data_IF_081747681974
#
_entry.id   IF_081747681974
#
_cell.length_a   1.000
_cell.length_b   1.000
_cell.length_c   1.000
_cell.angle_alpha   90.00
_cell.angle_beta   90.00
_cell.angle_gamma   90.00
#
_symmetry.space_group_name_H-M   'P 1'
#
loop_
_entity.id
_entity.type
_entity.pdbx_description
1 polymer ?
#
# COMPACT_ATOMS: atom_id res chain seq x y z
N UNK A 1 -8.49 5.70 44.64
CA UNK A 1 -7.86 7.30 43.58
C UNK A 1 -6.25 6.44 43.71
N UNK A 2 -5.96 5.58 42.87
CA UNK A 2 -4.56 5.25 41.69
C UNK A 2 -4.80 4.35 40.64
N UNK A 3 -4.48 5.47 39.51
CA UNK A 3 -3.80 4.67 37.86
C UNK A 3 -2.63 5.34 37.93
N UNK A 4 -1.60 4.95 38.42
CA UNK A 4 -0.82 5.20 37.62
C UNK A 4 -0.16 4.50 36.60
N UNK A 5 -0.40 4.60 35.47
CA UNK A 5 -0.62 4.00 33.96
C UNK A 5 1.34 4.01 33.72
N UNK A 6 1.47 2.71 33.13
CA UNK A 6 2.68 2.64 32.64
C UNK A 6 3.32 4.01 31.81
N UNK A 7 4.96 3.31 32.41
CA UNK A 7 6.09 4.24 31.54
C UNK A 7 4.97 5.08 29.80
N UNK A 8 5.35 6.36 29.67
CA UNK A 8 5.06 6.98 28.62
C UNK A 8 5.82 5.87 27.33
N UNK A 9 5.32 4.66 26.59
CA UNK A 9 6.22 3.87 25.11
C UNK A 9 5.12 4.68 24.10
N UNK A 10 5.58 4.65 23.01
CA UNK A 10 4.84 4.78 21.59
C UNK A 10 4.55 3.66 21.05
N UNK A 11 3.85 3.33 20.97
CA UNK A 11 3.31 2.54 19.94
C UNK A 11 3.51 2.75 18.86
N UNK A 12 4.30 2.01 17.77
CA UNK A 12 4.34 2.44 16.63
C UNK A 12 4.18 1.06 15.42
N UNK A 13 3.61 0.93 14.17
CA UNK A 13 2.56 -0.18 13.27
C UNK A 13 3.26 0.62 12.44
N UNK A 14 3.62 -0.31 11.21
CA UNK A 14 3.50 -0.47 9.62
C UNK A 14 2.57 -1.38 9.08
N UNK A 15 1.76 -0.71 8.14
CA UNK A 15 0.94 -0.96 7.30
C UNK A 15 1.42 -1.31 5.86
N UNK A 16 1.62 -2.37 5.25
CA UNK A 16 2.01 -2.86 3.69
C UNK A 16 1.55 -3.58 2.67
N UNK A 17 2.05 -4.01 1.44
CA UNK A 17 1.38 -5.22 1.20
C UNK A 17 2.71 -5.93 0.78
N UNK A 18 2.43 -7.41 0.69
CA UNK A 18 3.50 -8.05 0.45
C UNK A 18 4.01 -8.23 -1.19
N UNK A 19 3.51 -7.84 -1.74
CA UNK A 19 3.63 -7.57 -3.33
C UNK A 19 4.69 -6.41 -4.10
N UNK A 20 5.48 -7.47 -4.37
CA UNK A 20 6.59 -6.44 -4.59
C UNK A 20 6.28 -5.49 -5.88
N UNK A 21 5.29 -5.73 -6.46
CA UNK A 21 4.95 -4.66 -7.31
C UNK A 21 4.17 -3.34 -6.79
N UNK A 22 3.15 -3.28 -5.76
CA UNK A 22 2.71 -2.36 -4.84
C UNK A 22 3.50 -1.28 -4.70
N UNK A 23 4.34 -1.11 -4.58
CA UNK A 23 4.88 0.16 -4.61
C UNK A 23 4.56 0.89 -5.80
N UNK A 24 5.29 0.48 -7.06
CA UNK A 24 4.96 0.86 -8.23
C UNK A 24 3.43 1.27 -8.75
N UNK A 25 2.86 0.91 -8.17
CA UNK A 25 1.55 0.74 -8.46
C UNK A 25 0.64 1.89 -7.31
N UNK A 26 1.01 2.05 -6.11
CA UNK A 26 0.62 2.87 -5.15
C UNK A 26 1.58 4.55 -5.65
N UNK A 27 2.74 4.23 -5.92
CA UNK A 27 3.63 5.59 -6.58
C UNK A 27 3.97 6.16 -7.54
N UNK A 28 3.54 4.94 -8.50
CA UNK A 28 3.81 4.86 -10.16
C UNK A 28 4.82 4.67 -10.63
N UNK A 29 5.58 4.52 -11.53
CA UNK A 29 7.24 4.23 -11.88
C UNK A 29 7.55 5.44 -12.79
N UNK A 30 8.95 5.44 -12.84
CA UNK A 30 9.35 6.32 -13.67
C UNK A 30 9.57 5.48 -15.18
N UNK A 31 9.97 6.36 -16.29
CA UNK A 31 9.92 5.44 -17.50
C UNK A 31 11.07 4.42 -17.74
N UNK A 32 10.26 3.61 -17.86
CA UNK A 32 11.32 2.39 -18.21
C UNK A 32 10.71 0.88 -18.91
N UNK A 33 11.97 0.59 -19.67
CA UNK A 33 11.40 -0.62 -20.81
C UNK A 33 10.85 -2.19 -19.91
N UNK A 34 9.41 -2.15 -19.75
CA UNK A 34 8.47 -3.41 -19.19
C UNK A 34 8.73 -4.44 -20.17
N UNK A 35 8.76 -5.60 -19.58
CA UNK A 35 8.68 -6.97 -20.64
C UNK A 35 6.77 -7.23 -21.21
N UNK A 36 7.10 -7.57 -22.18
CA UNK A 36 5.56 -7.59 -22.30
C UNK A 36 4.51 -8.59 -21.88
N UNK A 37 5.44 -9.61 -21.30
CA UNK A 37 4.67 -10.73 -20.82
C UNK A 37 4.02 -10.47 -19.35
N UNK A 38 4.69 -9.40 -18.77
CA UNK A 38 4.24 -8.41 -17.35
C UNK A 38 2.73 -7.48 -17.73
N UNK A 39 2.83 -7.08 -19.10
CA UNK A 39 1.63 -6.05 -19.62
C UNK A 39 0.63 -7.00 -20.10
N UNK A 40 0.83 -7.64 -21.02
CA UNK A 40 -0.39 -8.79 -21.73
C UNK A 40 -2.02 -8.41 -21.37
N UNK A 41 -1.24 -9.14 -20.17
CA UNK A 41 -3.14 -9.74 -19.41
C UNK A 41 -4.09 -8.52 -19.19
N UNK A 42 -3.43 -7.69 -18.72
CA UNK A 42 -3.72 -6.31 -18.41
C UNK A 42 -4.17 -5.32 -20.06
N UNK A 43 -3.36 -5.80 -20.98
CA UNK A 43 -3.40 -4.29 -22.17
C UNK A 43 -4.77 -5.44 -23.06
N UNK A 44 -4.91 -6.74 -23.07
CA UNK A 44 -5.81 -7.61 -23.65
C UNK A 44 -7.33 -7.10 -22.57
N UNK A 45 -7.27 -7.02 -21.43
CA UNK A 45 -8.45 -6.81 -20.19
C UNK A 45 -8.91 -5.27 -20.99
N UNK A 46 -7.89 -4.37 -21.30
CA UNK A 46 -8.33 -3.14 -22.09
C UNK A 46 -8.96 -2.75 -23.09
N UNK A 47 -8.58 -3.75 -24.08
CA UNK A 47 -8.27 -3.77 -26.10
C UNK A 47 -7.64 -3.21 -25.82
N UNK A 48 -6.38 -2.50 -25.39
CA UNK A 48 -5.26 -1.74 -25.59
C UNK A 48 -3.87 -2.53 -26.10
N UNK A 49 -3.75 -2.30 -27.59
CA UNK A 49 -2.29 -2.99 -27.89
C UNK A 49 -1.17 -2.96 -27.44
N UNK A 50 -0.67 -3.92 -27.05
CA UNK A 50 0.47 -4.87 -26.36
C UNK A 50 1.72 -3.59 -26.64
N UNK A 51 1.94 -3.18 -27.40
CA UNK A 51 2.86 -2.65 -27.62
C UNK A 51 2.89 -0.98 -27.54
N UNK A 52 1.79 -0.73 -27.81
CA UNK A 52 1.34 0.65 -27.29
C UNK A 52 1.22 1.17 -25.98
N UNK A 53 1.12 0.26 -25.06
CA UNK A 53 1.31 0.35 -23.81
C UNK A 53 2.56 0.08 -23.26
N UNK A 54 3.64 -0.65 -23.90
CA UNK A 54 4.99 -0.91 -23.64
C UNK A 54 5.89 0.18 -23.91
N UNK A 55 5.57 0.82 -24.80
CA UNK A 55 6.12 1.83 -25.48
C UNK A 55 5.69 3.37 -24.55
N UNK A 56 4.61 3.43 -24.60
CA UNK A 56 3.50 4.34 -23.03
C UNK A 56 4.80 4.43 -22.21
N UNK A 57 4.71 3.33 -21.45
CA UNK A 57 5.47 3.27 -19.91
C UNK A 57 7.07 3.78 -20.09
N UNK A 58 7.65 3.03 -21.14
CA UNK A 58 9.00 3.22 -22.00
C UNK A 58 9.25 5.35 -22.36
N UNK A 59 8.08 5.79 -22.16
CA UNK A 59 7.70 7.13 -22.21
C UNK A 59 8.10 8.37 -21.31
N UNK A 60 6.82 7.53 -20.52
CA UNK A 60 6.07 8.23 -19.94
C UNK A 60 6.46 7.72 -18.56
N UNK A 61 6.60 6.77 -18.03
CA UNK A 61 6.51 5.42 -16.95
C UNK A 61 4.81 5.61 -16.39
N UNK A 62 4.54 4.96 -15.48
CA UNK A 62 3.50 4.66 -14.95
C UNK A 62 2.90 5.69 -14.13
N UNK A 63 1.65 5.97 -13.99
CA UNK A 63 1.07 7.40 -13.34
C UNK A 63 0.55 6.58 -11.72
N UNK A 64 0.89 7.11 -10.98
CA UNK A 64 -0.04 6.47 -9.15
C UNK A 64 -1.27 6.45 -9.26
N UNK A 65 -1.08 4.92 -8.61
CA UNK A 65 -2.54 4.77 -7.70
C UNK A 65 -2.75 4.18 -6.37
N UNK A 66 -2.86 5.24 -6.08
CA UNK A 66 -2.55 4.85 -4.43
C UNK A 66 -4.10 4.42 -3.97
N UNK A 67 -3.89 3.27 -2.81
CA UNK A 67 -4.52 2.38 -2.61
C UNK A 67 -4.50 1.91 -1.21
N UNK A 68 -3.15 2.00 -0.95
CA UNK A 68 -2.62 2.22 0.26
C UNK A 68 -3.08 3.13 1.96
N UNK A 69 -2.47 4.39 1.21
CA UNK A 69 -2.24 5.30 1.68
C UNK A 69 -3.96 5.70 2.31
N UNK A 70 -4.63 5.87 1.15
CA UNK A 70 -6.08 6.35 1.01
C UNK A 70 -7.54 5.38 1.99
N UNK A 71 -6.51 3.93 1.78
CA UNK A 71 -6.89 2.97 2.95
C UNK A 71 -6.95 3.35 4.61
N UNK A 72 -5.51 3.56 4.70
CA UNK A 72 -5.25 3.86 5.90
C UNK A 72 -5.63 4.94 6.37
N UNK A 73 -5.92 5.94 6.05
CA UNK A 73 -6.38 7.25 6.22
C UNK A 73 -8.06 7.53 6.20
N UNK A 74 -8.58 6.63 6.05
CA UNK A 74 -9.88 6.39 5.96
C UNK A 74 -10.25 5.46 7.13
N UNK A 75 -9.55 4.76 7.85
CA UNK A 75 -9.57 3.66 8.83
C UNK A 75 -8.51 3.88 10.07
N UNK A 76 -7.79 4.70 10.34
CA UNK A 76 -6.40 5.34 11.18
C UNK A 76 -7.29 5.22 12.79
N UNK A 77 -8.51 5.85 12.71
CA UNK A 77 -8.70 5.93 14.05
C UNK A 77 -9.38 4.26 14.72
N UNK A 78 -9.76 3.83 13.49
CA UNK A 78 -10.15 2.46 14.07
C UNK A 78 -9.39 1.58 14.12
N UNK A 79 -8.30 1.35 13.56
CA UNK A 79 -7.03 0.59 13.40
C UNK A 79 -6.23 0.99 14.54
N UNK A 80 -5.64 2.39 15.43
CA UNK A 80 -5.91 2.69 16.30
C UNK A 80 -6.38 2.19 17.94
N UNK A 81 -8.06 2.06 17.40
CA UNK A 81 -8.45 1.60 18.86
C UNK A 81 -8.33 -0.14 19.07
N UNK A 82 -8.45 -0.60 17.70
CA UNK A 82 -8.46 -1.72 17.72
C UNK A 82 -6.69 -2.47 17.97
N UNK A 83 -5.76 -1.43 18.08
CA UNK A 83 -4.58 -2.35 18.32
C UNK A 83 -4.34 -1.29 19.87
N UNK A 84 -4.71 -0.44 20.55
CA UNK A 84 -4.97 -0.34 21.81
C UNK A 84 -5.50 -1.56 22.48
N UNK A 85 -6.68 -1.77 22.15
CA UNK A 85 -7.26 -3.08 22.81
C UNK A 85 -6.80 -4.18 22.63
N UNK A 86 -6.38 -4.73 21.52
CA UNK A 86 -5.73 -6.23 21.19
C UNK A 86 -4.05 -5.57 22.60
N UNK A 87 -3.37 -4.55 22.86
CA UNK A 87 -2.26 -4.39 23.73
C UNK A 87 -2.64 -4.49 25.19
N UNK A 88 -3.98 -3.80 25.64
CA UNK A 88 -4.60 -3.96 26.34
C UNK A 88 -4.69 -5.39 26.91
N UNK A 89 -5.21 -6.42 26.18
CA UNK A 89 -5.48 -7.56 26.93
C UNK A 89 -4.57 -8.64 27.02
N UNK A 90 -3.40 -8.11 26.00
CA UNK A 90 -2.90 -9.00 25.88
C UNK A 90 -1.30 -8.66 27.51
N UNK A 91 -1.75 -7.47 28.25
CA UNK A 91 -1.09 -6.53 29.76
C UNK A 91 -1.99 -7.15 30.31
N UNK A 92 -3.42 -7.33 30.60
CA UNK A 92 -4.03 -7.50 31.66
C UNK A 92 -3.80 -9.73 31.28
N UNK A 93 -2.91 -10.19 30.84
CA UNK A 93 -3.27 -11.61 30.73
C UNK A 93 -2.16 -11.88 31.82
#
# INVERSE_FOLDING_TARGET
>A
RRERGPAGGQVTAAVGSSLAYAPGVERGTPPHWVSVRQVTGWAARRGINLYAVQRAIAQRGTRPHPFLKPALDGQAGRLAAEVRAAVYREVER
#
